data_IF_232197719750
#
_entry.id   IF_232197719750
#
_cell.length_a   1.000
_cell.length_b   1.000
_cell.length_c   1.000
_cell.angle_alpha   90.00
_cell.angle_beta   90.00
_cell.angle_gamma   90.00
#
_symmetry.space_group_name_H-M   'P 1'
#
loop_
_entity.id
_entity.type
_entity.pdbx_description
1 polymer ?
#
# COMPACT_ATOMS: atom_id res chain seq x y z
N UNK A 1 24.69 -67.86 -36.83
CA UNK A 1 24.73 -65.90 -35.98
C UNK A 1 24.10 -64.94 -36.29
N UNK A 2 22.98 -64.80 -35.89
CA UNK A 2 21.71 -63.93 -36.39
C UNK A 2 22.43 -62.60 -35.37
N UNK A 3 22.70 -61.49 -35.85
CA UNK A 3 22.53 -59.94 -35.21
C UNK A 3 21.25 -59.00 -35.29
N UNK A 4 21.03 -59.39 -33.74
CA UNK A 4 19.65 -57.94 -33.86
C UNK A 4 20.57 -57.13 -33.34
N UNK A 5 19.92 -55.63 -34.63
CA UNK A 5 20.00 -54.32 -34.44
C UNK A 5 19.33 -54.32 -33.65
N UNK A 6 19.47 -53.40 -32.42
CA UNK A 6 18.34 -52.78 -31.39
C UNK A 6 18.62 -51.42 -32.13
N UNK A 7 17.26 -50.67 -32.65
CA UNK A 7 16.72 -49.27 -33.13
C UNK A 7 16.09 -48.45 -31.81
N UNK A 8 17.49 -48.41 -31.01
CA UNK A 8 16.44 -47.36 -30.15
C UNK A 8 15.61 -46.08 -31.20
N UNK A 9 14.44 -46.11 -30.96
CA UNK A 9 13.64 -44.77 -31.38
C UNK A 9 13.99 -43.82 -29.84
N UNK A 10 14.59 -43.05 -30.31
CA UNK A 10 14.73 -41.51 -29.29
C UNK A 10 13.37 -41.08 -29.97
N UNK A 11 12.27 -40.91 -28.54
CA UNK A 11 11.46 -40.08 -28.94
C UNK A 11 11.41 -38.77 -27.93
N UNK A 12 12.12 -37.84 -29.33
CA UNK A 12 12.48 -36.83 -28.74
C UNK A 12 10.45 -36.04 -28.47
N UNK A 13 9.99 -35.58 -27.39
CA UNK A 13 9.07 -35.32 -26.83
C UNK A 13 9.37 -33.77 -27.26
N UNK A 14 9.47 -33.10 -28.40
CA UNK A 14 9.52 -32.19 -28.42
C UNK A 14 8.35 -31.10 -27.34
N UNK A 15 8.88 -30.42 -25.93
CA UNK A 15 8.27 -30.10 -24.87
C UNK A 15 7.48 -28.44 -25.92
N UNK A 16 6.03 -28.90 -26.38
CA UNK A 16 5.50 -27.68 -26.92
C UNK A 16 5.19 -26.46 -25.41
N UNK A 17 6.60 -25.90 -25.67
CA UNK A 17 6.44 -24.89 -24.73
C UNK A 17 5.18 -23.87 -25.00
N UNK A 18 3.86 -24.01 -24.71
CA UNK A 18 2.83 -23.63 -24.61
C UNK A 18 3.19 -21.96 -24.51
N UNK A 19 2.95 -21.27 -25.93
CA UNK A 19 3.03 -19.82 -25.84
C UNK A 19 2.39 -19.67 -24.20
N UNK A 20 3.23 -18.54 -23.41
CA UNK A 20 3.27 -18.19 -22.29
C UNK A 20 2.36 -17.35 -22.32
N UNK A 21 1.07 -17.50 -21.97
CA UNK A 21 -0.68 -16.35 -22.04
C UNK A 21 -0.32 -15.71 -21.83
N UNK A 22 0.43 -14.97 -22.87
CA UNK A 22 0.41 -13.27 -22.45
C UNK A 22 -0.60 -12.52 -22.07
N UNK A 23 -0.76 -12.14 -20.80
CA UNK A 23 -2.28 -11.65 -20.32
C UNK A 23 -1.98 -10.11 -20.96
N UNK A 24 -3.08 -9.69 -21.39
CA UNK A 24 -3.06 -8.02 -21.85
C UNK A 24 -2.30 -7.25 -20.65
N UNK A 25 -1.06 -7.21 -21.17
CA UNK A 25 -0.50 -5.95 -19.73
C UNK A 25 -1.42 -4.76 -19.54
N UNK A 26 -2.14 -4.71 -18.73
CA UNK A 26 -2.77 -3.50 -18.02
C UNK A 26 -2.19 -2.35 -18.84
N UNK A 27 -2.17 -1.48 -19.22
CA UNK A 27 -1.53 0.21 -19.51
C UNK A 27 -1.05 0.36 -18.98
N UNK A 28 0.63 0.82 -18.52
CA UNK A 28 0.58 1.48 -17.05
C UNK A 28 0.19 2.64 -16.75
N UNK A 29 -0.16 2.56 -15.07
CA UNK A 29 -1.53 3.69 -14.60
C UNK A 29 -0.94 4.38 -15.05
N UNK A 30 -1.59 5.76 -15.41
CA UNK A 30 -1.52 6.94 -15.31
C UNK A 30 -0.45 7.51 -14.07
N UNK A 31 0.32 8.65 -14.57
CA UNK A 31 1.20 9.03 -13.11
C UNK A 31 0.22 9.95 -12.57
N UNK A 32 0.09 10.32 -11.42
CA UNK A 32 -0.47 11.33 -10.67
C UNK A 32 -2.18 11.19 -11.09
N UNK A 33 -2.45 9.96 -10.91
CA UNK A 33 -3.97 9.66 -10.68
C UNK A 33 -4.59 10.46 -9.20
N UNK A 34 -5.45 11.76 -9.35
CA UNK A 34 -5.85 12.22 -8.42
C UNK A 34 -6.80 11.41 -7.26
N UNK A 35 -6.97 11.68 -6.13
CA UNK A 35 -7.62 10.78 -5.32
C UNK A 35 -9.22 10.75 -5.61
N UNK A 36 -9.59 9.12 -5.70
CA UNK A 36 -11.38 8.74 -5.75
C UNK A 36 -12.54 9.88 -5.06
N UNK A 37 -12.84 10.21 -6.22
CA UNK A 37 -13.86 11.35 -6.19
C UNK A 37 -14.99 11.41 -5.29
N UNK A 38 -15.09 9.63 -5.20
CA UNK A 38 -15.65 9.28 -3.82
C UNK A 38 -15.28 9.06 -2.96
N UNK A 39 -14.15 9.47 -2.44
CA UNK A 39 -13.09 9.30 -1.13
C UNK A 39 -13.79 9.79 -0.41
N UNK A 40 -14.08 8.89 0.83
CA UNK A 40 -15.07 9.43 1.97
C UNK A 40 -14.48 8.58 3.37
N UNK A 41 -13.31 9.06 4.26
CA UNK A 41 -12.78 8.63 5.06
C UNK A 41 -13.50 9.08 6.77
N UNK A 42 -14.42 8.86 7.47
CA UNK A 42 -14.55 8.77 8.82
C UNK A 42 -13.15 8.94 9.57
N UNK A 43 -13.62 10.10 10.65
CA UNK A 43 -12.73 10.21 11.51
C UNK A 43 -13.31 10.16 12.95
N UNK A 44 -12.56 9.40 13.92
CA UNK A 44 -13.55 9.45 15.18
C UNK A 44 -11.72 9.42 16.12
N UNK A 45 -12.40 10.39 17.31
CA UNK A 45 -11.50 10.64 18.38
C UNK A 45 -11.89 10.42 19.82
N UNK A 46 -11.25 9.50 20.09
CA UNK A 46 -12.01 8.91 21.70
C UNK A 46 -13.19 8.19 21.53
N UNK A 47 -14.33 7.76 20.32
CA UNK A 47 -15.28 7.61 19.87
C UNK A 47 -16.19 8.49 19.39
N UNK A 48 -15.52 9.60 19.35
CA UNK A 48 -16.27 11.12 19.02
C UNK A 48 -16.30 11.14 17.59
N UNK A 49 -17.33 11.50 16.60
CA UNK A 49 -16.86 11.91 15.50
C UNK A 49 -16.49 13.38 15.07
N UNK A 50 -15.53 13.01 14.16
CA UNK A 50 -14.78 14.34 13.98
C UNK A 50 -14.13 15.06 12.50
N UNK A 51 -15.35 14.31 11.51
CA UNK A 51 -14.92 14.64 10.44
C UNK A 51 -14.82 13.35 9.41
N UNK A 52 -14.56 13.85 8.11
CA UNK A 52 -14.31 13.36 7.35
C UNK A 52 -13.15 13.66 6.19
N UNK A 53 -12.44 12.91 5.86
CA UNK A 53 -11.27 12.97 5.15
C UNK A 53 -11.85 12.66 3.47
N UNK A 54 -11.71 13.64 2.75
CA UNK A 54 -12.75 13.47 1.27
C UNK A 54 -11.30 13.81 0.22
N UNK A 55 -11.56 13.47 -1.16
CA UNK A 55 -10.60 13.77 -2.30
C UNK A 55 -10.23 15.51 -2.16
N UNK A 56 -11.11 16.40 -1.93
CA UNK A 56 -11.17 17.91 -1.42
C UNK A 56 -10.21 18.22 -0.73
N UNK A 57 -10.56 17.56 0.80
CA UNK A 57 -9.41 17.78 1.58
C UNK A 57 -7.67 17.23 1.20
N UNK A 58 -7.62 16.28 0.79
CA UNK A 58 -6.27 15.52 0.16
C UNK A 58 -5.30 16.37 -1.17
N UNK A 59 -6.62 17.13 -1.58
CA UNK A 59 -5.97 17.91 -2.98
C UNK A 59 -6.01 19.18 -1.92
N UNK A 60 -6.52 19.76 -1.17
CA UNK A 60 -6.37 21.09 -0.60
C UNK A 60 -4.93 20.59 0.44
N UNK A 61 -4.96 19.61 0.99
CA UNK A 61 -3.65 19.90 2.05
C UNK A 61 -2.15 19.30 0.90
N UNK A 62 -1.16 20.11 1.50
CA UNK A 62 -0.09 19.92 1.19
C UNK A 62 0.47 18.34 1.56
N UNK A 63 0.84 17.46 0.70
CA UNK A 63 1.77 16.20 1.19
C UNK A 63 2.88 16.23 2.25
N UNK A 64 2.84 15.65 2.94
CA UNK A 64 4.43 15.42 3.90
C UNK A 64 5.32 15.03 3.29
N UNK A 65 5.26 14.15 2.24
CA UNK A 65 6.05 13.67 1.46
C UNK A 65 5.31 13.21 -0.27
N UNK A 66 5.94 13.58 -0.66
CA UNK A 66 5.63 13.56 -2.72
C UNK A 66 7.11 13.18 -3.36
N UNK A 67 6.70 12.23 -4.43
CA UNK A 67 7.55 12.24 -5.03
C UNK A 67 6.90 12.16 -6.91
N UNK A 68 7.35 11.91 -7.73
CA UNK A 68 7.10 12.11 -9.42
C UNK A 68 5.79 11.10 -9.68
N UNK A 69 5.20 10.51 -8.07
CA UNK A 69 4.37 9.28 -8.79
C UNK A 69 3.26 8.77 -7.41
N UNK A 70 3.62 9.41 -6.44
CA UNK A 70 2.94 9.34 -4.82
C UNK A 70 2.84 10.42 -4.36
N UNK A 71 2.03 10.40 -3.32
CA UNK A 71 1.90 11.54 -2.32
C UNK A 71 1.96 10.86 -0.81
N UNK A 72 2.06 11.23 -0.07
CA UNK A 72 1.95 10.75 1.43
C UNK A 72 1.54 11.86 2.56
N UNK A 73 0.74 11.93 3.31
CA UNK A 73 0.33 12.53 4.85
C UNK A 73 -0.10 12.09 6.11
N UNK A 74 1.07 12.61 6.74
CA UNK A 74 1.46 12.04 7.87
C UNK A 74 0.15 12.19 8.65
N UNK A 75 -0.60 11.37 9.02
CA UNK A 75 -1.81 11.27 9.65
C UNK A 75 -1.88 12.23 10.77
N UNK A 76 -0.82 12.87 11.49
CA UNK A 76 -1.41 14.27 12.35
C UNK A 76 -1.32 15.77 11.61
N UNK A 77 -0.63 15.46 10.28
CA UNK A 77 -1.31 16.78 9.56
C UNK A 77 -2.51 16.92 9.14
N UNK A 78 -3.24 15.63 9.08
CA UNK A 78 -4.71 15.80 8.58
C UNK A 78 -5.70 15.84 9.41
N UNK A 79 -5.11 15.14 10.69
CA UNK A 79 -5.89 14.95 11.81
C UNK A 79 -5.14 15.60 13.03
N UNK A 80 -5.05 16.85 13.32
CA UNK A 80 -4.28 17.29 14.48
C UNK A 80 -4.29 16.57 15.93
N UNK A 81 -5.77 16.22 16.41
CA UNK A 81 -5.53 15.06 17.25
C UNK A 81 -4.72 13.88 17.53
N UNK A 82 -4.26 13.59 16.52
CA UNK A 82 -3.10 12.68 16.28
C UNK A 82 -2.12 12.52 16.67
N UNK A 83 -1.75 13.69 16.86
CA UNK A 83 -0.39 14.73 16.95
C UNK A 83 0.74 14.14 18.01
N UNK A 84 -0.46 13.44 19.32
CA UNK A 84 0.49 13.51 20.86
C UNK A 84 1.26 12.07 20.30
N UNK A 85 2.35 11.88 21.71
CA UNK A 85 3.00 10.82 20.96
C UNK A 85 2.34 10.01 22.10
N UNK A 86 2.37 8.53 21.54
CA UNK A 86 1.75 7.15 22.63
C UNK A 86 0.14 7.20 21.33
N UNK A 87 -0.26 8.24 20.65
CA UNK A 87 -1.30 7.99 20.24
C UNK A 87 -1.38 6.84 19.22
N UNK A 88 -2.46 6.03 19.03
CA UNK A 88 -3.18 4.67 18.22
C UNK A 88 -3.96 5.42 17.06
N UNK A 89 -3.53 5.18 15.92
CA UNK A 89 -4.43 5.41 15.04
C UNK A 89 -4.64 3.80 14.48
N UNK A 90 -5.86 3.55 14.55
CA UNK A 90 -6.58 2.89 14.01
C UNK A 90 -7.29 2.87 12.68
N UNK A 91 -6.66 2.07 11.50
CA UNK A 91 -7.66 2.03 10.26
C UNK A 91 -8.70 0.63 10.02
N UNK A 92 -9.73 1.02 9.70
CA UNK A 92 -10.83 0.19 9.83
C UNK A 92 -11.06 0.30 7.94
N UNK A 93 -11.49 -0.70 7.41
CA UNK A 93 -11.61 -1.04 5.89
C UNK A 93 -13.48 -1.27 5.58
N UNK A 94 -14.16 -0.94 4.90
CA UNK A 94 -15.42 -0.64 4.67
C UNK A 94 -15.44 -2.79 4.94
N UNK A 95 -14.50 -3.78 5.16
CA UNK A 95 -14.92 -5.34 5.03
C UNK A 95 -14.59 -5.19 6.87
N UNK A 96 -14.68 -4.46 7.62
CA UNK A 96 -14.65 -4.76 9.17
C UNK A 96 -12.73 -4.71 9.65
N UNK A 97 -12.11 -5.06 8.61
CA UNK A 97 -10.88 -5.66 8.93
C UNK A 97 -10.00 -4.17 9.67
N UNK A 98 -9.38 -3.80 10.71
CA UNK A 98 -8.81 -3.22 11.29
C UNK A 98 -7.21 -3.14 11.81
N UNK A 99 -5.90 -2.24 11.47
CA UNK A 99 -4.96 -2.31 11.98
C UNK A 99 -4.72 -1.07 12.59
N UNK A 100 -4.12 -1.13 13.90
CA UNK A 100 -3.80 -0.28 14.99
C UNK A 100 -2.07 0.23 14.68
N UNK A 101 -1.87 1.03 14.08
CA UNK A 101 -0.50 2.06 14.13
C UNK A 101 -0.20 2.74 15.51
N UNK A 102 0.47 2.16 16.00
CA UNK A 102 1.81 3.73 17.54
C UNK A 102 2.04 4.47 16.76
N UNK A 103 1.59 5.96 16.98
CA UNK A 103 2.90 6.84 17.04
C UNK A 103 3.53 7.33 18.11
N UNK A 104 5.00 7.42 18.35
CA UNK A 104 5.71 7.01 16.54
C UNK A 104 5.83 5.48 17.25
N UNK A 105 5.89 4.81 15.89
CA UNK A 105 6.47 3.35 16.35
C UNK A 105 7.59 3.16 16.70
N UNK A 106 7.79 1.71 17.75
CA UNK A 106 8.89 1.34 18.56
C UNK A 106 10.15 1.34 17.01
N UNK A 107 9.70 1.66 16.26
CA UNK A 107 10.73 1.33 14.63
C UNK A 107 10.87 2.71 14.18
N UNK A 108 10.47 4.01 14.75
CA UNK A 108 10.36 5.14 14.10
C UNK A 108 9.68 5.37 12.59
N UNK A 109 8.42 4.60 12.60
CA UNK A 109 8.36 4.61 11.18
C UNK A 109 6.25 5.34 12.08
N UNK A 110 6.30 6.15 11.00
CA UNK A 110 4.84 7.13 11.01
C UNK A 110 3.21 6.68 10.15
N UNK A 111 2.27 6.75 10.67
CA UNK A 111 1.28 6.26 10.11
C UNK A 111 0.97 7.64 8.84
N UNK A 112 0.67 7.45 7.66
CA UNK A 112 0.24 8.07 6.91
C UNK A 112 -0.99 7.46 6.24
N UNK A 113 -1.72 8.56 5.55
CA UNK A 113 -2.09 8.29 3.99
C UNK A 113 -1.40 8.45 2.93
N UNK A 114 -1.83 7.40 2.31
CA UNK A 114 -0.74 7.29 0.78
C UNK A 114 -1.69 7.25 -0.17
N UNK A 115 -0.98 8.42 -1.22
CA UNK A 115 -1.81 8.07 -2.65
C UNK A 115 -0.86 7.64 -3.04
N UNK A 116 -1.61 6.27 -3.85
CA UNK A 116 -0.93 5.48 -4.81
C UNK A 116 -0.68 6.20 -6.18
N UNK A 117 0.10 5.83 -7.35
CA UNK A 117 -0.12 5.93 -8.45
C UNK A 117 -1.43 5.57 -9.23
N UNK A 118 -2.14 4.75 -8.90
CA UNK A 118 -3.74 4.20 -8.92
C UNK A 118 -4.45 4.88 -8.92
N UNK A 119 -4.32 5.81 -7.98
CA UNK A 119 -5.54 6.82 -7.43
C UNK A 119 -6.04 5.48 -5.92
N UNK A 120 -5.25 4.62 -5.43
CA UNK A 120 -5.88 4.29 -4.22
C UNK A 120 -4.83 4.87 -3.33
N UNK A 121 -6.27 5.25 -2.24
CA UNK A 121 -6.05 5.55 -0.92
C UNK A 121 -5.59 4.54 0.27
N UNK A 122 -4.65 4.38 0.78
CA UNK A 122 -3.89 3.84 1.77
C UNK A 122 -3.71 4.25 3.26
N UNK A 123 -3.59 3.53 3.98
CA UNK A 123 -3.03 3.72 5.16
C UNK A 123 -2.11 2.85 5.71
N UNK A 124 -0.85 3.08 5.88
CA UNK A 124 0.35 2.23 5.96
C UNK A 124 1.45 3.11 6.97
N UNK A 125 2.18 2.21 6.99
CA UNK A 125 3.34 3.59 8.06
C UNK A 125 4.84 3.77 6.82
N UNK A 126 5.43 4.60 7.24
CA UNK A 126 6.35 5.44 6.53
C UNK A 126 7.57 5.70 7.07
N UNK A 127 8.77 5.24 6.57
CA UNK A 127 9.94 5.71 7.51
C UNK A 127 10.34 7.31 7.12
N UNK A 128 10.09 8.14 7.51
CA UNK A 128 9.93 9.61 7.41
C UNK A 128 11.78 10.09 6.52
N UNK A 129 12.63 9.04 6.84
CA UNK A 129 14.04 8.97 6.18
C UNK A 129 13.82 9.05 5.06
N UNK A 130 13.59 7.59 4.58
CA UNK A 130 12.83 7.20 3.27
C UNK A 130 11.50 6.92 3.20
N UNK A 131 10.78 7.78 2.98
CA UNK A 131 9.93 7.89 2.49
C UNK A 131 9.29 6.60 1.13
N UNK A 132 10.14 6.83 0.30
CA UNK A 132 9.72 6.37 -0.84
C UNK A 132 10.70 5.40 -1.52
N UNK A 133 11.31 4.42 -0.80
CA UNK A 133 12.57 3.50 -0.94
C UNK A 133 12.46 2.99 -2.06
N UNK A 134 13.66 2.80 -3.23
CA UNK A 134 13.88 2.82 -4.87
C UNK A 134 14.14 1.33 -4.30
N UNK A 135 13.02 0.45 -5.04
CA UNK A 135 13.25 -0.60 -5.44
C UNK A 135 14.02 -0.92 -6.73
N UNK A 136 15.25 -1.63 -6.24
CA UNK A 136 16.00 -2.12 -7.31
C UNK A 136 16.32 -3.72 -7.15
N UNK A 137 15.59 -4.34 -7.90
CA UNK A 137 15.11 -5.53 -7.87
C UNK A 137 15.15 -6.08 -9.19
N UNK A 138 16.20 -6.92 -9.91
CA UNK A 138 15.82 -7.38 -11.11
C UNK A 138 14.84 -8.53 -10.97
N UNK A 139 13.67 -8.46 -11.21
CA UNK A 139 12.89 -9.81 -11.88
C UNK A 139 12.56 -10.66 -10.66
N UNK A 140 11.31 -10.81 -10.10
CA UNK A 140 11.25 -11.69 -9.19
C UNK A 140 10.43 -11.23 -7.94
N UNK A 141 10.57 -12.17 -7.26
CA UNK A 141 9.77 -12.37 -5.86
C UNK A 141 10.80 -11.42 -4.78
N UNK A 142 11.60 -10.34 -5.00
CA UNK A 142 11.86 -9.79 -3.89
C UNK A 142 11.04 -9.23 -3.00
N UNK A 143 10.84 -9.27 -1.72
CA UNK A 143 10.07 -8.24 -0.65
C UNK A 143 10.56 -7.25 -0.74
N UNK A 144 10.30 -5.89 -1.12
CA UNK A 144 10.36 -4.73 -1.28
C UNK A 144 10.37 -4.26 0.23
N UNK A 145 11.16 -3.51 1.06
CA UNK A 145 10.78 -2.37 2.06
C UNK A 145 9.84 -2.12 2.52
N UNK A 146 9.15 -2.17 3.15
CA UNK A 146 7.73 -2.37 3.82
C UNK A 146 6.76 -2.79 3.24
N UNK A 147 7.50 -4.32 2.25
CA UNK A 147 5.99 -5.28 1.76
C UNK A 147 4.90 -5.71 2.78
N UNK A 148 5.97 -6.01 4.08
CA UNK A 148 5.83 -6.47 5.32
C UNK A 148 4.75 -5.34 6.10
N UNK A 149 4.90 -4.13 5.77
CA UNK A 149 4.35 -3.71 6.70
C UNK A 149 2.79 -3.48 6.49
N UNK A 150 2.13 -3.49 7.45
CA UNK A 150 0.46 -3.50 7.36
C UNK A 150 -0.15 -2.28 6.84
N UNK A 151 -1.17 -2.67 6.23
CA UNK A 151 -1.96 -1.57 5.35
C UNK A 151 -2.96 -1.89 5.43
N UNK A 152 -3.94 -0.79 5.16
CA UNK A 152 -5.44 -0.98 5.33
C UNK A 152 -6.13 -0.43 3.86
N UNK A 153 -6.49 -1.07 3.00
CA UNK A 153 -7.44 -0.61 1.44
C UNK A 153 -8.66 -1.84 1.02
N UNK A 154 -9.18 -0.96 0.12
CA UNK A 154 -9.76 0.90 1.13
C UNK A 154 -9.88 0.51 2.40
N UNK A 155 -9.69 1.94 2.65
CA UNK A 155 -9.66 2.44 3.92
C UNK A 155 -11.39 3.43 4.46
N UNK A 156 -12.12 3.05 5.49
CA UNK A 156 -13.62 3.66 5.24
C UNK A 156 -13.57 4.61 6.91
N UNK A 157 -12.54 4.15 8.11
CA UNK A 157 -12.66 4.79 9.11
C UNK A 157 -11.31 4.96 9.76
N UNK A 158 -10.87 6.12 9.97
CA UNK A 158 -9.61 6.28 11.30
C UNK A 158 -10.48 6.15 12.37
N UNK A 159 -10.04 5.19 13.53
CA UNK A 159 -10.40 5.65 14.88
C UNK A 159 -9.06 6.14 15.80
N UNK A 160 -9.04 7.48 16.30
CA UNK A 160 -7.81 7.72 16.97
C UNK A 160 -8.19 7.65 18.36
N UNK A 161 -7.21 7.04 18.90
CA UNK A 161 -6.98 6.90 20.49
C UNK A 161 -6.03 7.70 21.50
N UNK A 162 -6.32 8.77 22.45
CA UNK A 162 -4.92 10.17 22.34
C UNK A 162 -4.65 8.45 23.94
N UNK A 163 -3.77 9.20 24.07
CA UNK A 163 -3.11 8.58 25.04
C UNK A 163 -3.84 9.48 26.34
N UNK A 164 -4.15 8.57 27.69
CA UNK A 164 -4.48 8.81 29.08
C UNK A 164 -3.42 10.10 29.35
N UNK A 165 -3.92 11.35 30.19
CA UNK A 165 -2.82 11.65 30.69
C UNK A 165 -2.48 11.21 32.02
#
# INVERSE_FOLDING_TARGET
>A
MILAALLCVACSRASDEGEAKQWPKAPPPTKNLPPPADLSIQIKVDGSDKGTITAATLTGAKPDFEDAERAAWLIPTLVPDAGPTGTIVEAVSPAGVSVKFERPSSTGLEPVLFLTRRGEVIVSMIDPKDPFPRYHGQGGRLHRAGDSWPRVVPVQRLEITRPTP
#
